data_IF_376195275954
#
_entry.id   IF_376195275954
#
_cell.length_a   1.000
_cell.length_b   1.000
_cell.length_c   1.000
_cell.angle_alpha   90.00
_cell.angle_beta   90.00
_cell.angle_gamma   90.00
#
_symmetry.space_group_name_H-M   'P 1'
#
loop_
_entity.id
_entity.type
_entity.pdbx_description
1 polymer ?
#
# COMPACT_ATOMS: atom_id res chain seq x y z
N UNK A 1 -54.13 -3.18 29.19
CA UNK A 1 -53.71 -1.97 29.22
C UNK A 1 -52.06 -2.24 30.45
N UNK A 2 -51.20 -2.24 30.41
CA UNK A 2 -50.11 -2.01 31.10
C UNK A 2 -48.69 -2.29 30.67
N UNK A 3 -48.03 -1.30 30.55
CA UNK A 3 -46.46 -1.50 30.10
C UNK A 3 -45.48 -2.36 30.80
N UNK A 4 -44.81 -3.52 29.66
CA UNK A 4 -43.96 -3.87 29.99
C UNK A 4 -42.70 -2.78 30.17
N UNK A 5 -41.68 -2.44 31.03
CA UNK A 5 -40.51 -1.86 30.88
C UNK A 5 -38.96 -2.57 31.26
N UNK A 6 -38.46 -2.54 30.22
CA UNK A 6 -37.32 -3.74 29.40
C UNK A 6 -36.04 -2.71 30.61
N UNK A 7 -35.65 -3.11 31.38
CA UNK A 7 -33.89 -2.37 32.12
C UNK A 7 -33.24 -3.14 30.73
N UNK A 8 -32.62 -1.96 30.26
CA UNK A 8 -31.07 -2.23 29.68
C UNK A 8 -30.00 -2.21 30.53
N UNK A 9 -29.45 -3.67 30.52
CA UNK A 9 -28.11 -4.38 31.13
C UNK A 9 -26.90 -3.23 30.46
N UNK A 10 -25.56 -2.49 31.44
CA UNK A 10 -24.59 -2.19 30.75
C UNK A 10 -23.46 -2.76 30.17
N UNK A 11 -23.70 -2.86 28.89
CA UNK A 11 -22.18 -3.59 28.20
C UNK A 11 -20.80 -3.50 28.83
N UNK A 12 -20.33 -4.31 29.67
CA UNK A 12 -18.99 -4.49 30.25
C UNK A 12 -18.09 -4.55 29.22
N UNK A 13 -17.62 -3.70 28.86
CA UNK A 13 -16.34 -3.14 27.39
C UNK A 13 -15.05 -3.50 28.67
N UNK A 14 -14.75 -4.99 28.57
CA UNK A 14 -13.26 -5.41 29.15
C UNK A 14 -12.07 -5.09 28.58
N UNK A 15 -11.00 -4.07 28.40
CA UNK A 15 -10.24 -4.02 28.33
C UNK A 15 -9.53 -5.28 27.70
N UNK A 16 -9.09 -4.38 26.30
CA UNK A 16 -8.48 -5.18 24.93
C UNK A 16 -7.16 -5.49 26.11
N UNK A 17 -6.45 -6.41 26.14
CA UNK A 17 -5.08 -7.04 26.83
C UNK A 17 -4.15 -7.23 25.98
N UNK A 18 -3.62 -5.68 24.98
CA UNK A 18 -2.55 -5.49 24.57
C UNK A 18 -1.46 -6.35 24.92
N UNK A 19 -1.10 -8.00 23.88
CA UNK A 19 0.23 -8.48 23.58
C UNK A 19 0.92 -8.11 22.67
N UNK A 20 2.02 -7.27 23.43
CA UNK A 20 2.65 -6.47 22.44
C UNK A 20 3.92 -7.63 21.90
N UNK A 21 3.40 -8.63 21.31
CA UNK A 21 4.68 -9.55 20.85
C UNK A 21 6.03 -8.66 20.03
N UNK A 22 6.72 -8.06 20.84
CA UNK A 22 7.86 -7.96 20.12
C UNK A 22 8.62 -9.17 19.05
N UNK A 23 8.19 -8.90 18.31
CA UNK A 23 9.56 -10.22 17.45
C UNK A 23 10.58 -9.73 16.81
N UNK A 24 11.43 -9.87 18.28
CA UNK A 24 13.24 -9.77 17.60
C UNK A 24 13.17 -11.01 17.24
N UNK A 25 14.33 -10.81 15.84
CA UNK A 25 14.72 -11.78 15.32
C UNK A 25 15.49 -12.38 15.71
N UNK A 26 15.49 -13.79 16.01
CA UNK A 26 16.25 -14.76 16.84
C UNK A 26 16.80 -15.53 15.89
N UNK A 27 18.34 -15.86 15.87
CA UNK A 27 18.97 -16.26 14.71
C UNK A 27 19.71 -17.35 16.52
N UNK A 28 19.10 -18.55 15.62
CA UNK A 28 19.23 -19.88 16.70
C UNK A 28 20.61 -20.41 16.63
N UNK A 29 21.49 -21.50 17.36
CA UNK A 29 22.16 -22.21 17.56
C UNK A 29 22.55 -22.57 15.91
N UNK A 30 23.76 -23.06 15.73
CA UNK A 30 24.18 -23.91 14.55
C UNK A 30 23.21 -24.99 14.47
N UNK A 31 23.10 -25.76 13.51
CA UNK A 31 22.63 -27.35 13.31
C UNK A 31 23.63 -28.37 13.43
N UNK A 32 24.02 -29.25 14.25
CA UNK A 32 25.09 -30.02 14.14
C UNK A 32 25.21 -31.27 13.08
N UNK A 33 23.75 -31.98 12.73
CA UNK A 33 23.79 -32.76 11.81
C UNK A 33 21.99 -32.92 11.43
N UNK A 34 21.94 -33.86 10.22
CA UNK A 34 20.83 -33.85 9.74
C UNK A 34 19.82 -34.67 10.62
N UNK A 35 20.03 -34.75 11.51
CA UNK A 35 18.98 -35.21 12.10
C UNK A 35 18.33 -34.08 13.44
N UNK A 36 19.25 -33.46 13.78
CA UNK A 36 18.57 -31.71 14.52
C UNK A 36 18.35 -31.09 13.41
N UNK A 37 18.32 -31.26 11.94
CA UNK A 37 17.00 -30.54 10.89
C UNK A 37 16.18 -31.14 10.52
N UNK A 38 15.97 -32.60 10.64
CA UNK A 38 14.65 -33.43 10.96
C UNK A 38 13.61 -32.82 11.72
N UNK A 39 14.14 -32.76 13.12
CA UNK A 39 13.95 -32.03 14.66
C UNK A 39 13.24 -31.30 14.62
N UNK A 40 14.45 -29.89 14.17
CA UNK A 40 13.92 -28.58 13.40
C UNK A 40 12.55 -28.87 12.92
N UNK A 41 12.40 -29.05 11.58
CA UNK A 41 11.50 -29.13 10.89
C UNK A 41 9.90 -29.83 11.35
N UNK A 42 10.36 -30.55 12.11
CA UNK A 42 9.33 -31.41 12.61
C UNK A 42 8.59 -30.86 13.97
N UNK A 43 8.99 -29.74 14.32
CA UNK A 43 8.40 -29.00 15.35
C UNK A 43 7.33 -28.63 14.97
N UNK A 44 5.90 -28.32 15.97
CA UNK A 44 4.70 -28.22 15.22
C UNK A 44 4.46 -26.70 15.15
N UNK A 45 5.04 -26.48 14.51
CA UNK A 45 4.74 -24.88 13.98
C UNK A 45 3.60 -24.14 13.27
N UNK A 46 2.73 -23.13 13.33
CA UNK A 46 1.82 -22.92 12.54
C UNK A 46 2.86 -22.52 11.36
N UNK A 47 1.78 -23.26 9.95
CA UNK A 47 1.80 -22.86 8.59
C UNK A 47 1.81 -21.12 8.72
N UNK A 48 2.14 -20.81 7.89
CA UNK A 48 1.95 -19.11 6.81
C UNK A 48 0.26 -19.35 6.85
N UNK A 49 0.03 -20.14 5.65
CA UNK A 49 -0.96 -20.32 5.57
C UNK A 49 -2.50 -20.13 6.55
N UNK A 50 -1.73 -21.32 7.44
CA UNK A 50 -2.90 -21.24 8.67
C UNK A 50 -3.34 -20.27 9.67
N UNK A 51 -1.90 -19.50 9.86
CA UNK A 51 -1.87 -18.23 10.44
C UNK A 51 -2.45 -17.17 9.75
N UNK A 52 -2.31 -16.93 8.18
CA UNK A 52 -3.44 -16.30 7.16
C UNK A 52 -4.93 -17.02 7.24
N UNK A 53 -5.27 -17.89 7.66
CA UNK A 53 -6.80 -18.58 7.28
C UNK A 53 -7.26 -18.37 8.26
N UNK A 54 -6.80 -18.25 9.67
CA UNK A 54 -7.57 -17.88 10.78
C UNK A 54 -8.80 -17.06 11.48
N UNK A 55 -8.29 -16.01 10.32
CA UNK A 55 -8.51 -14.84 10.28
C UNK A 55 -9.59 -14.19 9.46
N UNK A 56 -9.94 -15.21 8.85
CA UNK A 56 -11.13 -14.50 7.54
C UNK A 56 -12.20 -15.19 8.00
N UNK A 57 -12.58 -15.04 9.04
CA UNK A 57 -13.85 -15.22 9.93
C UNK A 57 -14.36 -13.64 10.23
N UNK A 58 -13.32 -13.01 10.14
CA UNK A 58 -14.47 -11.57 10.37
C UNK A 58 -14.73 -11.10 8.66
N UNK A 59 -16.16 -10.87 8.24
CA UNK A 59 -17.07 -11.01 7.50
C UNK A 59 -16.56 -9.09 6.49
N UNK A 60 -15.60 -9.31 6.45
CA UNK A 60 -15.00 -7.66 5.40
C UNK A 60 -16.25 -7.63 4.40
N UNK A 61 -17.33 -6.85 4.33
CA UNK A 61 -18.36 -6.50 3.99
C UNK A 61 -17.78 -5.49 2.34
N UNK A 62 -18.05 -6.52 1.40
CA UNK A 62 -17.71 -6.08 0.44
C UNK A 62 -17.91 -4.65 0.02
N UNK A 63 -17.03 -3.55 -0.73
CA UNK A 63 -17.04 -1.89 -0.85
C UNK A 63 -17.98 -1.95 -1.39
N UNK A 64 -18.96 -0.66 -1.25
CA UNK A 64 -20.30 -0.44 -2.48
C UNK A 64 -20.22 -0.26 -3.34
N UNK A 65 -20.76 -0.72 -4.38
CA UNK A 65 -21.03 -0.59 -6.09
C UNK A 65 -20.71 0.81 -6.15
N UNK A 66 -20.88 1.79 -5.67
CA UNK A 66 -20.56 3.41 -5.83
C UNK A 66 -19.09 3.73 -5.40
N UNK A 67 -18.46 3.02 -4.74
CA UNK A 67 -17.14 2.71 -3.95
C UNK A 67 -16.36 2.55 -5.31
N UNK A 68 -16.87 0.95 -5.80
CA UNK A 68 -15.67 0.65 -6.68
C UNK A 68 -15.92 1.14 -8.47
N UNK A 69 -17.03 1.89 -8.68
CA UNK A 69 -17.06 3.10 -9.80
C UNK A 69 -16.31 4.12 -9.64
N UNK A 70 -16.30 4.68 -8.27
CA UNK A 70 -15.65 5.62 -8.27
C UNK A 70 -14.06 5.56 -8.05
N UNK A 71 -13.44 4.15 -7.61
CA UNK A 71 -12.43 3.81 -7.87
C UNK A 71 -11.86 3.53 -8.96
N UNK A 72 -12.53 2.65 -9.70
CA UNK A 72 -12.56 2.87 -11.56
C UNK A 72 -12.37 3.83 -12.63
N UNK A 73 -13.49 5.35 -11.76
CA UNK A 73 -13.40 6.49 -12.39
C UNK A 73 -11.79 7.42 -11.97
N UNK A 74 -11.22 6.59 -10.51
CA UNK A 74 -9.82 7.46 -10.20
C UNK A 74 -9.13 6.57 -11.16
N UNK A 75 -8.98 5.42 -11.48
CA UNK A 75 -7.85 4.66 -12.27
C UNK A 75 -7.87 5.11 -13.84
N UNK A 76 -8.60 5.58 -13.76
CA UNK A 76 -9.10 5.42 -15.36
C UNK A 76 -9.57 4.87 -16.23
N UNK A 77 -10.37 3.91 -15.28
CA UNK A 77 -10.69 2.54 -15.67
C UNK A 77 -11.83 2.24 -16.43
N UNK A 78 -12.75 1.65 -17.49
CA UNK A 78 -13.76 1.53 -17.75
C UNK A 78 -14.66 0.71 -16.23
N UNK A 79 -16.42 1.20 -16.58
CA UNK A 79 -16.85 0.68 -15.63
C UNK A 79 -17.94 -0.86 -16.01
N UNK A 80 -16.98 -2.04 -16.29
CA UNK A 80 -17.18 -3.37 -16.36
C UNK A 80 -16.92 -3.65 -14.98
N UNK A 81 -17.67 -4.82 -15.39
CA UNK A 81 -17.25 -6.49 -14.59
C UNK A 81 -17.38 -5.93 -12.94
N UNK A 82 -17.97 -4.74 -12.09
CA UNK A 82 -18.54 -4.03 -10.69
C UNK A 82 -18.39 -5.12 -9.90
N UNK A 83 -19.42 -5.82 -10.29
CA UNK A 83 -19.53 -7.37 -9.18
C UNK A 83 -18.14 -8.19 -8.82
N UNK A 84 -17.55 -8.21 -10.03
CA UNK A 84 -16.35 -8.90 -9.77
C UNK A 84 -15.17 -8.18 -9.14
N UNK A 85 -15.00 -7.10 -9.23
CA UNK A 85 -14.18 -6.29 -8.55
C UNK A 85 -14.72 -5.60 -7.13
N UNK A 86 -15.88 -5.77 -7.06
CA UNK A 86 -16.54 -5.78 -5.24
C UNK A 86 -16.11 -6.84 -4.60
N UNK A 87 -16.33 -8.21 -5.47
CA UNK A 87 -15.69 -9.35 -4.40
C UNK A 87 -14.54 -9.80 -4.45
N UNK A 88 -13.43 -9.06 -5.39
CA UNK A 88 -12.34 -9.38 -5.54
C UNK A 88 -11.74 -8.15 -4.58
N UNK A 89 -11.83 -6.95 -4.43
CA UNK A 89 -11.36 -5.98 -3.57
C UNK A 89 -11.85 -6.32 -2.23
N UNK A 90 -13.32 -7.00 -1.80
CA UNK A 90 -13.33 -7.44 -0.30
C UNK A 90 -12.50 -8.39 -0.13
N UNK A 91 -12.47 -9.17 -0.66
CA UNK A 91 -11.09 -10.60 -0.63
C UNK A 91 -9.79 -9.42 0.32
N UNK A 92 -9.33 -8.75 -0.94
CA UNK A 92 -8.20 -8.13 -0.64
C UNK A 92 -7.97 -7.23 0.32
N UNK A 93 -9.08 -6.20 0.78
CA UNK A 93 -9.22 -5.64 2.35
C UNK A 93 -9.11 -6.33 3.47
N UNK A 94 -10.27 -7.59 3.48
CA UNK A 94 -10.10 -8.66 4.56
C UNK A 94 -8.82 -8.99 4.60
N UNK A 95 -7.80 -9.37 3.73
CA UNK A 95 -6.05 -9.65 3.66
C UNK A 95 -5.55 -8.34 4.57
N UNK A 96 -5.58 -7.00 3.86
CA UNK A 96 -4.95 -5.67 4.19
C UNK A 96 -4.79 -5.32 5.92
N UNK A 97 -6.14 -5.94 6.17
CA UNK A 97 -7.34 -5.75 7.68
C UNK A 97 -6.08 -6.30 8.69
N UNK A 98 -5.95 -7.45 8.29
CA UNK A 98 -4.86 -8.38 8.84
C UNK A 98 -3.52 -7.50 9.03
N UNK A 99 -3.05 -6.47 8.42
CA UNK A 99 -2.19 -5.47 8.94
C UNK A 99 -1.92 -4.84 10.01
N UNK A 100 -3.29 -4.24 10.07
CA UNK A 100 -4.02 -3.31 11.10
C UNK A 100 -4.34 -3.96 12.68
N UNK A 101 -4.40 -4.97 12.26
CA UNK A 101 -4.14 -6.08 13.65
C UNK A 101 -3.20 -5.90 13.99
N UNK A 102 -1.91 -5.78 14.10
CA UNK A 102 -0.44 -6.18 13.95
C UNK A 102 -0.21 -5.41 15.14
N UNK A 103 0.46 -5.65 16.12
CA UNK A 103 1.08 -4.87 17.24
C UNK A 103 2.60 -4.07 16.46
N UNK A 104 2.44 -2.65 16.45
CA UNK A 104 3.54 -2.16 15.97
C UNK A 104 4.35 -1.89 17.29
N UNK A 105 5.72 -1.86 16.94
CA UNK A 105 6.53 -1.94 18.16
C UNK A 105 6.86 -0.16 17.65
N UNK A 106 6.19 0.79 18.66
CA UNK A 106 6.76 1.71 18.41
C UNK A 106 7.94 2.50 19.03
N UNK A 107 8.70 1.78 19.48
CA UNK A 107 9.93 1.70 19.44
C UNK A 107 10.92 1.80 18.33
N UNK A 108 10.28 0.91 17.43
CA UNK A 108 11.08 1.28 15.52
C UNK A 108 10.69 2.62 15.22
N UNK A 109 11.53 3.37 14.65
CA UNK A 109 11.43 4.32 13.76
C UNK A 109 10.47 4.13 13.12
N UNK A 110 9.52 4.83 12.78
CA UNK A 110 8.09 4.75 11.74
C UNK A 110 8.98 4.90 10.61
N UNK A 111 10.25 5.30 10.43
CA UNK A 111 11.05 6.04 9.14
C UNK A 111 11.89 4.99 8.27
N UNK A 112 11.77 3.76 9.06
CA UNK A 112 12.71 2.29 8.66
C UNK A 112 11.59 1.97 7.44
N UNK A 113 10.42 1.67 7.38
CA UNK A 113 9.41 1.95 6.50
C UNK A 113 9.69 2.80 5.44
N UNK A 114 10.39 3.81 4.97
CA UNK A 114 9.96 4.83 3.98
C UNK A 114 11.32 4.60 3.24
N UNK A 115 11.39 4.74 1.71
CA UNK A 115 12.54 4.98 0.64
C UNK A 115 13.41 6.07 1.08
N UNK A 116 13.09 6.89 2.03
CA UNK A 116 13.79 8.15 2.13
C UNK A 116 14.42 8.15 3.19
N UNK A 117 15.87 8.09 3.96
CA UNK A 117 16.25 8.58 5.26
C UNK A 117 15.54 9.57 5.81
N UNK A 118 15.07 9.19 7.09
CA UNK A 118 14.73 10.78 7.79
C UNK A 118 15.69 11.41 8.45
N UNK A 119 16.94 11.36 8.10
CA UNK A 119 18.27 11.77 8.62
C UNK A 119 19.15 12.47 7.36
N UNK A 120 18.35 12.36 6.42
CA UNK A 120 18.77 12.71 5.16
C UNK A 120 19.55 14.13 5.45
N UNK A 121 21.22 14.27 4.95
CA UNK A 121 21.72 15.24 5.23
C UNK A 121 21.11 16.33 4.27
N UNK A 122 21.22 17.43 5.56
CA UNK A 122 20.30 18.97 4.96
C UNK A 122 20.87 19.58 3.93
N UNK A 123 20.41 19.77 2.89
CA UNK A 123 21.18 20.31 1.51
C UNK A 123 21.53 21.83 2.29
N UNK A 124 22.73 22.44 2.71
CA UNK A 124 23.40 23.31 2.95
C UNK A 124 23.20 24.64 1.51
N UNK A 125 23.21 25.52 1.97
CA UNK A 125 23.10 26.87 1.31
C UNK A 125 24.28 26.35 -0.08
N UNK A 126 25.85 26.16 0.44
CA UNK A 126 26.74 25.83 -0.68
C UNK A 126 26.42 24.92 -1.55
N UNK A 127 26.39 23.96 -1.45
CA UNK A 127 25.28 22.45 -2.20
C UNK A 127 24.35 22.99 -3.17
N UNK A 128 23.11 23.46 -2.31
CA UNK A 128 22.07 23.95 -3.35
C UNK A 128 22.54 25.13 -4.12
N UNK A 129 23.36 26.14 -3.79
CA UNK A 129 24.04 27.00 -4.71
C UNK A 129 24.99 26.63 -5.80
N UNK A 130 25.57 25.95 -5.40
CA UNK A 130 26.74 24.79 -6.31
C UNK A 130 25.67 24.03 -7.33
N UNK A 131 24.89 23.02 -7.00
CA UNK A 131 23.71 22.54 -7.37
C UNK A 131 23.15 23.21 -8.58
N UNK A 132 22.37 24.64 -8.74
CA UNK A 132 22.08 25.29 -9.01
C UNK A 132 22.80 26.05 -10.51
N UNK A 133 23.39 26.50 -9.88
CA UNK A 133 24.85 26.67 -11.07
C UNK A 133 25.45 25.56 -12.02
N UNK A 134 25.23 24.32 -11.64
CA UNK A 134 25.26 23.17 -12.45
C UNK A 134 24.26 22.93 -13.60
N UNK A 135 23.49 22.68 -12.55
CA UNK A 135 21.82 22.50 -13.51
C UNK A 135 21.55 23.69 -14.70
N UNK A 136 22.50 24.68 -14.62
CA UNK A 136 21.68 26.18 -15.57
C UNK A 136 23.14 26.06 -16.99
N UNK A 137 24.19 24.59 -16.40
CA UNK A 137 25.37 25.13 -17.03
C UNK A 137 25.71 23.85 -18.27
N UNK A 138 24.93 22.59 -17.37
CA UNK A 138 24.96 21.81 -18.17
C UNK A 138 23.62 20.99 -18.22
N UNK A 139 22.57 20.56 -19.33
CA UNK A 139 21.70 20.08 -19.45
C UNK A 139 22.19 18.81 -20.04
N UNK A 140 21.77 17.50 -19.74
CA UNK A 140 21.81 16.52 -20.14
C UNK A 140 20.95 16.49 -21.93
N UNK A 141 21.85 16.24 -22.57
CA UNK A 141 21.53 15.59 -23.69
C UNK A 141 21.02 14.37 -23.97
N UNK A 142 21.62 13.79 -23.04
CA UNK A 142 20.62 11.78 -22.82
C UNK A 142 19.62 12.04 -22.27
N UNK A 143 18.77 12.69 -21.31
CA UNK A 143 17.88 12.92 -21.02
C UNK A 143 17.10 13.81 -21.71
N UNK A 144 17.42 14.81 -22.98
CA UNK A 144 16.32 15.39 -23.32
C UNK A 144 16.16 16.26 -23.25
N UNK A 145 16.89 17.09 -22.18
CA UNK A 145 16.47 18.22 -21.33
C UNK A 145 17.22 19.31 -22.38
N UNK A 146 17.98 19.46 -23.57
CA UNK A 146 18.19 20.30 -24.62
C UNK A 146 16.62 20.77 -25.36
N UNK A 147 16.11 21.75 -25.22
CA UNK A 147 15.39 21.98 -26.23
C UNK A 147 15.68 22.31 -27.86
N UNK A 148 14.53 20.86 -28.57
CA UNK A 148 14.86 20.89 -29.71
C UNK A 148 15.88 19.68 -30.21
N UNK A 149 16.37 19.13 -28.68
CA UNK A 149 17.05 17.68 -28.85
C UNK A 149 16.34 16.50 -29.22
N UNK A 150 14.70 16.30 -29.15
CA UNK A 150 13.98 15.53 -29.66
C UNK A 150 13.10 15.89 -30.38
N UNK A 151 11.93 15.39 -30.82
CA UNK A 151 10.44 15.52 -30.78
C UNK A 151 9.60 15.12 -29.83
N UNK A 152 9.35 15.72 -29.15
CA UNK A 152 8.27 15.37 -27.96
C UNK A 152 6.87 14.24 -28.11
N UNK A 153 6.48 15.17 -29.35
CA UNK A 153 5.49 14.38 -30.10
C UNK A 153 5.83 13.31 -31.18
N UNK A 154 7.02 12.94 -31.33
CA UNK A 154 7.23 11.68 -32.02
C UNK A 154 6.58 10.12 -31.66
N UNK A 155 6.64 9.88 -30.69
CA UNK A 155 5.92 8.43 -30.28
C UNK A 155 4.21 8.91 -29.80
N UNK A 156 3.54 9.48 -29.83
CA UNK A 156 2.13 9.70 -29.53
C UNK A 156 1.61 9.18 -30.91
N UNK A 157 0.56 8.44 -30.74
CA UNK A 157 -0.44 7.71 -31.15
C UNK A 157 -1.20 8.85 -32.44
N UNK A 158 -2.02 10.05 -31.55
CA UNK A 158 -2.48 11.32 -32.27
C UNK A 158 -1.47 12.33 -32.09
N UNK A 159 -1.15 13.25 -32.89
CA UNK A 159 -0.51 14.41 -32.63
C UNK A 159 -0.62 15.22 -33.94
N UNK A 160 -0.68 16.55 -33.81
CA UNK A 160 -1.51 17.73 -34.36
C UNK A 160 -0.34 18.76 -34.27
N UNK A 161 0.58 19.35 -35.27
CA UNK A 161 1.71 20.36 -35.25
C UNK A 161 2.41 20.55 -33.84
N UNK A 162 2.81 19.71 -33.55
CA UNK A 162 3.60 19.26 -32.32
C UNK A 162 2.76 19.56 -30.99
N UNK A 163 1.53 19.56 -31.10
CA UNK A 163 1.03 19.19 -29.89
C UNK A 163 0.40 18.02 -30.16
N UNK A 164 0.00 17.25 -28.52
CA UNK A 164 -1.17 15.87 -28.26
C UNK A 164 -2.15 15.86 -28.83
N UNK A 165 -2.77 15.11 -29.25
CA UNK A 165 -4.17 15.40 -29.61
C UNK A 165 -4.84 14.56 -28.16
N UNK A 166 -6.02 15.03 -27.79
CA UNK A 166 -6.88 14.46 -26.61
C UNK A 166 -8.05 14.41 -27.47
N UNK A 167 -8.61 13.26 -27.42
CA UNK A 167 -10.07 13.00 -28.15
C UNK A 167 -11.39 13.37 -27.34
N UNK A 168 -11.85 14.56 -27.69
CA UNK A 168 -13.35 15.02 -26.53
C UNK A 168 -13.76 13.99 -25.55
N UNK A 169 -14.23 12.63 -26.07
CA UNK A 169 -15.04 11.52 -25.66
C UNK A 169 -14.25 11.41 -23.97
N UNK A 170 -13.01 11.72 -23.71
CA UNK A 170 -12.13 11.17 -22.66
C UNK A 170 -12.68 12.49 -21.46
N UNK A 171 -13.57 13.19 -21.97
CA UNK A 171 -13.84 14.16 -21.22
C UNK A 171 -15.52 14.03 -20.81
N UNK A 172 -16.09 13.84 -21.48
CA UNK A 172 -17.70 13.21 -21.51
C UNK A 172 -18.31 12.71 -20.11
N UNK A 173 -17.61 11.92 -19.72
CA UNK A 173 -17.70 10.78 -18.58
C UNK A 173 -17.54 11.74 -17.17
N UNK A 174 -17.29 12.67 -16.91
CA UNK A 174 -16.68 13.65 -16.06
C UNK A 174 -17.99 14.26 -15.09
N UNK A 175 -19.16 14.16 -15.27
CA UNK A 175 -20.11 14.20 -14.81
C UNK A 175 -20.31 12.84 -13.47
#
# INVERSE_FOLDING_TARGET
>A
MLKVSARHAPVLRLPRRFYAQKTRVVIGPRLKNLDEIKEYLGKPTWSVEKYLQSSSNGETQPPSRETVEKLLKLSGLPNENVEMFQATLGKQLAFINKVQSLPVDESLDPSHARIIDRNSEALDYESLSCSVEQQETEKDSKMGEVGGSWDGTGLAAISENGFYVLREGLLKNRK
#
